data_IF_919897664371
#
_entry.id   IF_919897664371
#
_cell.length_a   1.000
_cell.length_b   1.000
_cell.length_c   1.000
_cell.angle_alpha   90.00
_cell.angle_beta   90.00
_cell.angle_gamma   90.00
#
_symmetry.space_group_name_H-M   'P 1'
#
loop_
_entity.id
_entity.type
_entity.pdbx_description
1 polymer ?
#
# COMPACT_ATOMS: atom_id res chain seq x y z
N UNK A 1 12.15 -9.03 -13.68
CA UNK A 1 10.80 -9.18 -13.35
C UNK A 1 10.08 -7.54 -13.22
N UNK A 2 9.34 -7.85 -14.64
CA UNK A 2 9.09 -6.20 -14.80
C UNK A 2 7.91 -5.93 -13.94
N UNK A 3 8.05 -4.84 -13.76
CA UNK A 3 7.46 -4.04 -12.36
C UNK A 3 6.50 -2.81 -12.64
N UNK A 4 5.50 -3.70 -13.69
CA UNK A 4 4.43 -3.37 -13.88
C UNK A 4 2.94 -3.21 -12.88
N UNK A 5 1.86 -2.00 -12.96
CA UNK A 5 0.85 -2.00 -11.59
C UNK A 5 -0.26 -2.33 -13.03
N UNK A 6 -1.16 -3.24 -12.25
CA UNK A 6 -2.70 -3.90 -13.20
C UNK A 6 -3.73 -3.90 -12.30
N UNK A 7 -4.65 -2.98 -13.44
CA UNK A 7 -6.06 -2.91 -12.68
C UNK A 7 -6.83 -4.38 -12.48
N UNK A 8 -7.39 -4.64 -11.40
CA UNK A 8 -8.79 -5.82 -11.60
C UNK A 8 -9.67 -5.50 -11.75
N UNK A 9 -10.64 -5.31 -12.48
CA UNK A 9 -11.89 -4.74 -12.84
C UNK A 9 -12.81 -6.23 -12.85
N UNK A 10 -14.06 -5.95 -11.70
CA UNK A 10 -14.78 -7.42 -12.00
C UNK A 10 -15.65 -7.17 -10.52
N UNK A 11 -16.64 -8.12 -10.59
CA UNK A 11 -17.73 -8.01 -9.26
C UNK A 11 -17.56 -7.98 -8.46
N UNK A 12 -17.90 -8.02 -6.96
CA UNK A 12 -17.42 -8.15 -5.62
C UNK A 12 -17.49 -9.41 -5.38
N UNK A 13 -16.69 -10.41 -5.06
CA UNK A 13 -16.45 -11.94 -4.62
C UNK A 13 -15.82 -12.91 -5.99
N UNK A 14 -15.59 -12.69 -6.67
CA UNK A 14 -14.94 -13.36 -8.25
C UNK A 14 -13.12 -13.52 -7.44
N UNK A 15 -13.06 -13.75 -5.99
CA UNK A 15 -11.49 -14.50 -5.96
C UNK A 15 -10.52 -13.14 -6.31
N UNK A 16 -10.91 -11.99 -6.34
CA UNK A 16 -9.40 -11.31 -6.78
C UNK A 16 -8.26 -11.18 -5.92
N UNK A 17 -8.84 -10.91 -4.63
CA UNK A 17 -7.72 -10.64 -3.18
C UNK A 17 -7.46 -11.96 -3.09
N UNK A 18 -7.84 -12.87 -3.15
CA UNK A 18 -7.56 -14.40 -3.11
C UNK A 18 -6.66 -14.86 -4.05
N UNK A 19 -6.90 -15.02 -5.15
CA UNK A 19 -5.86 -14.59 -6.68
C UNK A 19 -4.35 -14.46 -5.84
N UNK A 20 -4.49 -13.05 -5.76
CA UNK A 20 -3.13 -11.76 -5.71
C UNK A 20 -2.53 -12.62 -4.63
N UNK A 21 -3.09 -12.61 -3.32
CA UNK A 21 -2.55 -13.53 -1.92
C UNK A 21 -2.19 -14.63 -2.41
N UNK A 22 -2.57 -15.81 -3.56
CA UNK A 22 -2.22 -16.65 -3.45
C UNK A 22 -1.21 -16.89 -4.38
N UNK A 23 -1.02 -16.29 -4.96
CA UNK A 23 0.63 -15.79 -6.24
C UNK A 23 1.44 -15.36 -4.94
N UNK A 24 1.01 -14.29 -4.43
CA UNK A 24 2.22 -13.56 -3.30
C UNK A 24 2.85 -15.01 -2.45
N UNK A 25 1.75 -16.06 -2.08
CA UNK A 25 2.54 -16.80 -1.14
C UNK A 25 3.55 -17.97 -1.81
N UNK A 26 2.87 -18.19 -3.88
CA UNK A 26 3.43 -19.35 -4.02
C UNK A 26 4.97 -18.72 -4.38
N UNK A 27 4.84 -17.22 -4.62
CA UNK A 27 5.99 -16.31 -4.91
C UNK A 27 7.07 -16.48 -3.56
N UNK A 28 6.95 -16.60 -2.25
CA UNK A 28 7.13 -15.94 -1.07
C UNK A 28 7.33 -14.57 -1.02
N UNK A 29 6.50 -14.01 -1.52
CA UNK A 29 6.60 -12.31 -1.66
C UNK A 29 5.78 -11.76 -0.40
N UNK A 30 6.84 -10.71 0.13
CA UNK A 30 5.78 -9.95 1.10
C UNK A 30 4.77 -9.33 0.75
N UNK A 31 3.61 -9.09 1.46
CA UNK A 31 2.13 -9.41 0.67
C UNK A 31 1.76 -8.18 1.43
N UNK A 32 1.19 -7.15 1.37
CA UNK A 32 0.30 -6.10 1.86
C UNK A 32 -0.69 -6.11 0.75
N UNK A 33 -2.22 -6.41 1.60
CA UNK A 33 -3.30 -6.00 1.40
C UNK A 33 -4.22 -4.60 2.27
N UNK A 34 -4.79 -3.61 1.23
CA UNK A 34 -5.89 -2.38 2.10
C UNK A 34 -6.84 -2.45 1.45
N UNK A 35 -7.86 -2.20 2.14
CA UNK A 35 -9.22 -1.99 1.89
C UNK A 35 -9.42 -0.19 1.56
N UNK A 36 -9.52 0.19 0.86
CA UNK A 36 -9.40 1.91 0.97
C UNK A 36 -10.80 2.32 0.62
N UNK A 37 -11.24 3.45 1.74
CA UNK A 37 -12.14 4.03 1.95
C UNK A 37 -12.04 5.71 1.76
N UNK A 38 -12.85 6.37 2.04
CA UNK A 38 -13.04 8.08 1.55
C UNK A 38 -12.42 8.39 3.16
N UNK A 39 -12.24 7.71 3.97
CA UNK A 39 -11.87 8.21 5.56
C UNK A 39 -10.30 7.22 5.60
N UNK A 40 -9.75 6.56 4.80
CA UNK A 40 -8.42 5.77 4.89
C UNK A 40 -7.02 7.09 5.57
N UNK A 41 -6.83 6.82 6.13
CA UNK A 41 -5.62 7.66 6.75
C UNK A 41 -3.94 7.21 5.82
N UNK A 42 -3.10 8.25 6.15
CA UNK A 42 -1.71 8.32 4.90
C UNK A 42 -1.32 6.98 6.32
N UNK A 43 -0.73 7.29 7.66
CA UNK A 43 -0.62 6.26 8.56
C UNK A 43 -1.25 4.57 8.27
N UNK A 44 -2.28 4.40 7.91
CA UNK A 44 -2.47 3.30 7.72
C UNK A 44 -2.05 2.43 6.52
N UNK A 45 -1.45 2.85 5.34
CA UNK A 45 -1.07 2.33 4.49
C UNK A 45 0.32 2.59 4.53
N UNK A 46 0.67 3.48 4.94
CA UNK A 46 2.41 4.00 5.10
C UNK A 46 3.16 3.51 6.20
N UNK A 47 2.25 3.37 7.49
CA UNK A 47 2.86 3.54 8.72
C UNK A 47 2.80 4.47 9.64
N UNK A 48 2.82 5.03 10.83
CA UNK A 48 2.71 6.06 11.69
C UNK A 48 3.93 6.70 11.55
N UNK A 49 3.98 7.89 11.67
CA UNK A 49 5.11 8.34 12.49
C UNK A 49 6.04 8.01 13.18
N UNK A 50 7.41 7.63 13.10
CA UNK A 50 8.32 7.15 14.04
C UNK A 50 8.47 8.60 15.46
N UNK A 51 7.82 8.62 16.10
CA UNK A 51 7.70 9.70 17.63
C UNK A 51 9.26 9.46 17.78
N UNK A 52 9.56 8.60 18.32
CA UNK A 52 11.30 8.76 19.08
C UNK A 52 12.09 9.55 18.03
N UNK A 53 12.07 9.05 16.60
CA UNK A 53 13.24 9.76 16.01
C UNK A 53 12.91 11.08 15.44
N UNK A 54 11.36 11.46 15.74
CA UNK A 54 11.52 13.06 15.40
C UNK A 54 11.15 13.71 16.57
N UNK A 55 11.23 13.14 17.95
CA UNK A 55 12.00 14.27 18.92
C UNK A 55 12.86 13.60 19.20
N UNK A 56 13.90 13.06 19.10
CA UNK A 56 15.31 12.85 19.54
C UNK A 56 15.99 13.11 18.49
N UNK A 57 15.76 12.70 17.54
CA UNK A 57 16.81 12.82 16.24
C UNK A 57 16.88 13.67 15.20
N UNK A 58 15.00 14.40 15.43
CA UNK A 58 14.55 15.74 14.51
C UNK A 58 14.76 15.31 13.41
N UNK A 59 14.13 14.06 12.83
CA UNK A 59 14.27 13.41 11.53
C UNK A 59 12.75 12.69 11.46
N UNK A 60 12.00 13.54 10.02
CA UNK A 60 10.83 13.05 10.49
C UNK A 60 11.13 11.46 9.26
N UNK A 61 10.49 10.27 9.92
CA UNK A 61 10.99 9.00 9.32
C UNK A 61 8.96 8.23 10.13
N UNK A 62 8.80 7.44 8.97
CA UNK A 62 7.71 6.65 9.25
C UNK A 62 8.29 5.04 9.95
N UNK A 63 7.31 4.28 10.34
CA UNK A 63 7.39 2.89 10.29
C UNK A 63 7.07 2.22 9.48
N UNK A 64 8.33 1.77 8.94
CA UNK A 64 7.63 1.21 7.14
C UNK A 64 7.01 -0.37 7.30
N UNK A 65 7.19 -0.90 8.42
CA UNK A 65 7.39 -2.44 8.70
C UNK A 65 5.90 -2.88 8.18
N UNK A 66 5.62 -4.01 7.56
CA UNK A 66 3.98 -4.49 7.41
C UNK A 66 3.50 -3.31 6.72
N UNK A 67 3.72 -2.26 5.78
CA UNK A 67 3.22 -1.26 5.39
C UNK A 67 3.18 -1.16 4.02
N UNK A 68 2.51 -0.77 3.15
CA UNK A 68 2.61 -0.64 1.59
C UNK A 68 3.67 -0.65 0.90
N UNK A 69 5.08 0.57 1.42
CA UNK A 69 6.09 0.62 1.23
C UNK A 69 7.31 -0.66 1.36
N UNK A 70 6.51 -1.47 2.20
CA UNK A 70 7.73 -2.95 2.51
C UNK A 70 7.18 -3.89 1.99
N UNK A 71 6.21 -4.03 1.08
CA UNK A 71 5.27 -5.01 0.07
C UNK A 71 6.24 -5.01 -0.93
N UNK A 72 6.57 -6.36 -1.29
CA UNK A 72 6.65 -6.82 -2.78
C UNK A 72 5.48 -7.03 -3.32
N UNK A 73 4.73 -7.36 -2.72
CA UNK A 73 3.20 -7.13 -3.46
C UNK A 73 2.12 -6.66 -3.00
N UNK A 74 1.84 -5.83 -3.45
CA UNK A 74 0.67 -4.96 -2.72
C UNK A 74 -1.15 -5.09 -3.39
N UNK A 75 -1.94 -5.13 -2.18
CA UNK A 75 -3.44 -5.04 -3.51
C UNK A 75 -4.35 -4.39 -2.72
N UNK A 76 -4.52 -3.06 -3.38
CA UNK A 76 -5.60 -1.86 -2.76
C UNK A 76 -6.72 -2.28 -3.60
N UNK A 77 -7.99 -2.81 -2.28
CA UNK A 77 -8.99 -2.62 -2.78
C UNK A 77 -9.77 -1.83 -3.04
N UNK A 78 -11.06 -1.64 -3.68
CA UNK A 78 -11.54 -0.52 -3.87
C UNK A 78 -10.73 1.03 -4.18
N UNK A 79 -10.07 1.02 -4.86
CA UNK A 79 -9.02 2.30 -5.01
C UNK A 79 -9.97 3.72 -5.45
N UNK A 80 -11.18 3.54 -6.48
CA UNK A 80 -11.74 3.91 -6.88
C UNK A 80 -12.55 5.20 -5.40
N UNK A 81 -12.95 4.21 -4.31
CA UNK A 81 -13.32 5.02 -2.99
C UNK A 81 -12.11 5.43 -2.39
N UNK A 82 -11.38 5.56 -2.66
CA UNK A 82 -10.04 6.53 -2.12
C UNK A 82 -10.07 8.12 -2.00
N UNK A 83 -10.02 8.72 -1.04
CA UNK A 83 -9.62 10.27 -1.40
C UNK A 83 -8.71 10.57 -2.27
N UNK A 84 -8.86 12.35 -2.93
CA UNK A 84 -7.59 12.48 -3.65
C UNK A 84 -6.50 12.37 -2.70
N UNK A 85 -6.29 12.63 -1.40
CA UNK A 85 -4.95 12.56 -0.84
C UNK A 85 -4.63 11.58 -0.87
N UNK A 86 -4.87 10.60 -0.73
CA UNK A 86 -4.86 9.30 -0.64
C UNK A 86 -3.97 8.44 -2.11
N UNK A 87 -5.37 8.65 -3.22
CA UNK A 87 -4.92 8.29 -4.68
C UNK A 87 -3.36 9.68 -4.88
N UNK A 88 -3.30 10.58 -4.71
CA UNK A 88 -1.90 11.20 -4.87
C UNK A 88 -0.53 10.61 -4.32
N UNK A 89 -1.07 10.36 -2.94
CA UNK A 89 0.39 9.28 -2.29
C UNK A 89 0.88 8.70 -2.63
N UNK A 90 -0.29 7.61 -3.40
CA UNK A 90 -0.20 6.39 -3.84
C UNK A 90 0.77 6.53 -5.50
N UNK A 91 0.02 7.73 -5.98
CA UNK A 91 0.91 8.30 -7.55
C UNK A 91 1.85 8.55 -7.28
N UNK A 92 2.80 9.43 -6.12
CA UNK A 92 4.09 9.89 -5.96
C UNK A 92 4.69 8.82 -5.36
N UNK A 93 4.25 7.28 -5.02
CA UNK A 93 5.26 6.23 -4.62
C UNK A 93 5.25 5.25 -6.06
N UNK A 94 4.47 5.18 -7.05
CA UNK A 94 4.05 4.50 -8.24
C UNK A 94 5.10 5.33 -9.09
N UNK A 95 4.84 6.43 -9.23
CA UNK A 95 5.67 7.61 -9.90
C UNK A 95 7.76 7.57 -9.79
N UNK A 96 7.84 8.27 -8.23
CA UNK A 96 8.89 8.45 -8.04
C UNK A 96 9.22 7.38 -7.03
N UNK A 97 9.09 6.60 -6.62
CA UNK A 97 9.28 5.32 -6.17
C UNK A 97 9.70 6.13 -4.49
N UNK A 98 9.47 7.26 -3.88
CA UNK A 98 10.14 7.71 -3.02
C UNK A 98 8.90 8.11 -2.13
N UNK A 99 8.76 7.77 -0.95
CA UNK A 99 8.22 8.46 0.40
C UNK A 99 8.77 8.78 1.06
#
# INVERSE_FOLDING_TARGET
MIKEHAILIGEPGTAKSALIRRAAALLNARYFSYLLTKFTEPDEIFGPVDIKAFIDEKRFRRVTTRTLLDAEIAFLDEIFKASSSILNSILSIINERIY
#
